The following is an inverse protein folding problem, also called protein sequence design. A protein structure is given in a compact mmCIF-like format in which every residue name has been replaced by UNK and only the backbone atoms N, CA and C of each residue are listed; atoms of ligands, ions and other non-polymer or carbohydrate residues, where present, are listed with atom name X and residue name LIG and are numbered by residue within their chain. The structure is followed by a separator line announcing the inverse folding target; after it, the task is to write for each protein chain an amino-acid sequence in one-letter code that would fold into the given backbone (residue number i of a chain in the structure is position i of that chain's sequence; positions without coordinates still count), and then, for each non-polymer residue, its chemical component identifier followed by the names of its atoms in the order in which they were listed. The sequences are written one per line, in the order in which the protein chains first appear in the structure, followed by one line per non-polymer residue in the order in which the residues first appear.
data_IF_660658701779
#
_entry.id   IF_660658701779
#
_cell.length_a   1.000
_cell.length_b   1.000
_cell.length_c   1.000
_cell.angle_alpha   90.00
_cell.angle_beta   90.00
_cell.angle_gamma   90.00
#
_symmetry.space_group_name_H-M   'P 1'
#
loop_
_entity.id
_entity.type
_entity.pdbx_description
1 polymer ?
#
# COMPACT_ATOMS: atom_id res chain seq x y z
N UNK A 1 26.38 3.68 6.40
CA UNK A 1 25.02 4.45 6.63
C UNK A 1 24.08 3.93 5.78
N UNK A 2 22.85 4.47 6.89
CA UNK A 2 21.42 3.82 5.32
C UNK A 2 21.30 4.92 4.83
N UNK A 3 21.34 4.78 3.27
CA UNK A 3 20.53 5.63 2.34
C UNK A 3 19.19 5.83 2.29
N UNK A 4 18.69 5.97 3.13
CA UNK A 4 17.04 5.27 3.44
C UNK A 4 16.41 5.99 4.84
N UNK A 5 15.16 5.85 4.95
CA UNK A 5 14.72 5.85 6.16
C UNK A 5 14.05 4.17 6.31
N UNK A 6 14.64 4.14 8.17
CA UNK A 6 14.19 2.92 8.07
C UNK A 6 12.76 3.11 9.14
N UNK A 7 11.71 1.91 8.98
CA UNK A 7 10.57 2.27 9.16
C UNK A 7 10.58 0.92 10.02
N UNK A 8 10.00 1.00 11.66
CA UNK A 8 10.56 -0.13 12.43
C UNK A 8 8.65 -0.19 13.22
N UNK A 9 8.45 -1.30 13.40
CA UNK A 9 7.17 -1.65 14.44
C UNK A 9 7.02 -1.01 15.52
N UNK A 10 6.18 -0.43 15.93
CA UNK A 10 5.88 0.46 17.11
C UNK A 10 4.55 0.43 17.36
N UNK A 11 3.99 -0.33 18.58
CA UNK A 11 2.54 -1.03 18.55
C UNK A 11 2.22 0.85 19.01
N UNK A 12 0.99 1.08 18.38
CA UNK A 12 0.40 2.46 19.66
C UNK A 12 -0.65 1.49 20.37
N UNK A 13 -0.82 2.53 21.04
CA UNK A 13 -2.34 2.19 22.30
C UNK A 13 -3.48 2.04 21.34
N UNK A 14 -3.87 2.83 20.21
CA UNK A 14 -4.82 2.81 19.51
C UNK A 14 -4.48 1.38 17.83
N UNK A 15 -3.76 0.24 18.77
CA UNK A 15 -3.28 -1.01 17.74
C UNK A 15 -3.12 -0.34 16.00
N UNK A 16 -2.89 0.98 16.08
CA UNK A 16 -2.75 1.84 14.23
C UNK A 16 -1.24 1.51 14.40
N UNK A 17 -0.60 1.18 13.07
CA UNK A 17 0.91 0.74 13.31
C UNK A 17 1.77 2.17 13.03
N UNK A 18 3.23 1.99 13.46
CA UNK A 18 3.89 3.11 13.02
C UNK A 18 4.79 3.05 11.61
N UNK A 19 4.54 4.02 10.88
CA UNK A 19 4.50 3.71 9.56
C UNK A 19 4.61 5.56 8.80
N UNK A 20 5.30 5.19 7.53
CA UNK A 20 4.99 6.29 7.08
C UNK A 20 4.13 6.47 5.75
N UNK A 21 3.72 7.65 5.93
CA UNK A 21 1.98 8.24 4.99
C UNK A 21 2.52 9.38 4.59
N UNK A 22 1.62 9.20 3.56
CA UNK A 22 1.30 11.02 2.46
C UNK A 22 -0.36 10.67 2.17
N UNK A 23 -0.92 11.82 2.51
CA UNK A 23 -1.90 12.13 2.35
C UNK A 23 -2.69 11.62 0.63
N UNK A 24 -3.84 10.97 0.14
CA UNK A 24 -4.13 10.93 -1.53
C UNK A 24 -5.14 12.06 -1.75
N UNK A 25 -4.68 13.48 -2.38
CA UNK A 25 -5.90 14.57 -2.25
C UNK A 25 -6.21 14.36 -3.94
N UNK A 26 -6.07 13.64 -5.02
CA UNK A 26 -6.52 14.09 -6.30
C UNK A 26 -6.66 12.67 -7.06
N UNK A 27 -7.49 12.15 -8.04
CA UNK A 27 -8.28 11.13 -9.06
C UNK A 27 -7.01 10.51 -9.67
N UNK A 28 -6.11 10.91 -10.04
CA UNK A 28 -5.42 10.38 -10.92
C UNK A 28 -3.59 10.49 -9.89
N UNK A 29 -3.21 9.01 -9.60
CA UNK A 29 -2.05 9.28 -8.40
C UNK A 29 -1.09 7.60 -8.73
N UNK A 30 0.19 7.70 -8.47
CA UNK A 30 1.20 6.56 -8.63
C UNK A 30 1.85 6.85 -7.11
N UNK A 31 2.22 5.64 -6.35
CA UNK A 31 3.06 5.58 -5.71
C UNK A 31 4.29 4.40 -5.74
N UNK A 32 5.31 4.98 -5.57
CA UNK A 32 6.55 4.01 -5.53
C UNK A 32 7.07 3.84 -4.46
N UNK A 33 7.43 2.37 -4.17
CA UNK A 33 8.12 2.09 -2.67
C UNK A 33 9.21 1.31 -3.26
N UNK A 34 10.38 2.11 -2.95
CA UNK A 34 12.09 1.40 -3.40
C UNK A 34 12.23 1.07 -1.82
N UNK A 35 12.54 -0.55 -1.37
CA UNK A 35 12.52 -0.88 -0.60
C UNK A 35 13.48 -2.26 -0.34
N UNK A 36 14.56 -2.28 0.65
CA UNK A 36 15.13 -3.54 0.68
C UNK A 36 14.23 -3.86 1.75
N UNK A 37 13.25 -5.38 1.23
CA UNK A 37 12.58 -5.99 2.04
C UNK A 37 13.03 -6.61 3.56
N UNK A 38 12.16 -6.29 4.39
CA UNK A 38 12.13 -7.02 5.72
C UNK A 38 11.14 -7.83 5.46
N UNK A 39 11.07 -8.92 6.58
CA UNK A 39 9.53 -9.44 6.94
C UNK A 39 8.33 -8.76 7.44
N UNK A 40 7.51 -8.65 7.06
CA UNK A 40 6.39 -8.28 7.53
C UNK A 40 5.90 -6.77 6.72
N UNK A 41 6.97 -5.84 6.23
CA UNK A 41 6.55 -5.09 5.37
C UNK A 41 4.97 -5.43 4.63
N UNK A 42 4.70 -3.49 4.97
CA UNK A 42 3.62 -3.16 4.19
C UNK A 42 3.50 -2.20 3.41
N UNK A 43 2.76 -2.61 2.05
CA UNK A 43 2.86 -1.03 1.18
C UNK A 43 1.23 -1.11 1.22
N UNK A 44 0.44 0.13 1.90
CA UNK A 44 -0.81 0.00 1.45
C UNK A 44 -1.26 1.47 1.24
N UNK A 45 -2.77 1.55 0.31
CA UNK A 45 -3.52 2.48 0.69
C UNK A 45 -4.67 2.17 1.68
N UNK A 46 -4.81 2.88 2.40
CA UNK A 46 -5.60 3.15 3.55
C UNK A 46 -6.50 3.95 3.85
N UNK A 47 -7.92 3.95 4.52
CA UNK A 47 -8.50 4.90 5.29
C UNK A 47 -7.73 4.87 6.69
N UNK A 48 -8.30 3.53 7.71
CA UNK A 48 -7.76 3.23 8.77
C UNK A 48 -6.98 1.60 9.29
N UNK A 49 -7.31 1.24 9.99
CA UNK A 49 -6.30 0.02 10.10
C UNK A 49 -7.48 -1.43 9.21
N UNK A 50 -9.23 -1.09 9.85
CA UNK A 50 -9.92 -1.77 9.06
C UNK A 50 -10.07 -2.21 7.91
N UNK A 51 -9.55 -0.78 6.85
CA UNK A 51 -9.92 -0.54 5.69
C UNK A 51 -8.72 -0.20 4.69
N UNK A 52 -8.39 -1.25 4.41
CA UNK A 52 -7.02 -1.11 3.79
C UNK A 52 -6.37 -2.35 2.54
N UNK A 53 -5.82 -1.96 1.34
CA UNK A 53 -5.39 -2.20 0.21
C UNK A 53 -4.11 -2.11 0.26
N UNK A 54 -3.53 -3.84 0.41
CA UNK A 54 -1.97 -4.08 0.70
C UNK A 54 -1.15 -4.59 0.37
N UNK A 55 -0.14 -4.34 -0.21
CA UNK A 55 0.80 -5.71 -0.68
C UNK A 55 1.65 -6.41 0.84
N UNK A 56 1.78 -7.39 1.04
CA UNK A 56 2.38 -7.91 2.27
C UNK A 56 3.60 -8.46 1.60
N UNK A 57 4.52 -8.05 2.30
CA UNK A 57 6.33 -8.85 1.79
C UNK A 57 6.37 -10.11 2.72
N UNK A 58 6.68 -11.35 2.31
CA UNK A 58 6.76 -12.31 3.42
C UNK A 58 7.90 -12.79 2.77
N UNK A 59 8.84 -13.53 3.69
CA UNK A 59 10.28 -14.41 3.51
C UNK A 59 10.66 -14.61 1.31
N UNK A 60 8.90 -15.33 1.02
CA UNK A 60 9.35 -15.69 -0.36
C UNK A 60 8.61 -15.29 -1.16
N UNK A 61 7.70 -14.23 -0.42
CA UNK A 61 6.39 -13.84 -1.45
C UNK A 61 5.97 -12.95 -1.26
N UNK A 62 5.33 -11.98 -2.13
CA UNK A 62 4.60 -10.94 -2.39
C UNK A 62 2.90 -10.69 -2.32
N UNK A 63 2.12 -10.49 -1.37
CA UNK A 63 0.64 -10.62 -1.16
C UNK A 63 -0.29 -9.62 -1.31
N UNK A 64 -0.82 -9.50 -2.11
CA UNK A 64 -2.33 -8.57 -2.21
C UNK A 64 -3.50 -8.79 -1.21
N UNK A 65 -3.45 -8.10 -0.76
CA UNK A 65 -4.58 -8.69 0.72
C UNK A 65 -5.50 -6.81 0.82
N UNK A 66 -6.85 -7.81 0.47
CA UNK A 66 -7.98 -6.30 1.30
C UNK A 66 -8.37 -6.32 2.46
N UNK A 67 -8.51 -5.26 3.17
CA UNK A 67 -9.22 -5.37 4.33
C UNK A 67 -10.05 -4.56 4.00
N UNK A 68 -11.79 -4.48 4.62
CA UNK A 68 -13.21 -4.15 4.55
C UNK A 68 -13.60 -4.43 5.58
N UNK A 69 -13.17 -3.48 6.54
CA UNK A 69 -14.12 -4.11 7.73
C UNK A 69 -13.90 -5.20 8.59
N UNK A 70 -14.48 -6.27 8.50
CA UNK A 70 -14.24 -7.23 8.45
C UNK A 70 -13.92 -8.66 8.10
N UNK A 71 -14.14 -8.35 6.95
CA UNK A 71 -13.70 -8.94 5.38
C UNK A 71 -12.20 -8.91 5.08
N UNK A 72 -11.30 -10.29 4.98
CA UNK A 72 -10.15 -9.88 4.69
C UNK A 72 -10.16 -10.86 3.83
N UNK A 73 -8.97 -10.93 2.76
CA UNK A 73 -8.90 -11.36 1.42
C UNK A 73 -7.75 -11.37 0.65
N UNK A 74 -7.26 -12.48 0.62
CA UNK A 74 -6.29 -12.68 -0.12
C UNK A 74 -6.15 -13.10 -1.94
N UNK A 75 -6.06 -11.36 -2.59
CA UNK A 75 -5.83 -11.62 -4.01
C UNK A 75 -5.61 -12.14 -4.99
N UNK A 76 -3.76 -12.13 -4.74
CA UNK A 76 -3.24 -12.80 -5.24
C UNK A 76 -1.68 -12.37 -4.74
N UNK A 77 -0.51 -13.35 -4.95
CA UNK A 77 0.55 -13.55 -4.80
C UNK A 77 1.71 -13.62 -6.05
N UNK A 78 2.97 -12.95 -5.94
CA UNK A 78 4.13 -13.50 -6.74
C UNK A 78 5.05 -13.75 -5.97
N UNK A 79 6.21 -14.66 -6.13
CA UNK A 79 7.55 -15.02 -5.50
C UNK A 79 7.97 -13.59 -5.03
N UNK A 80 8.97 -13.52 -4.05
CA UNK A 80 10.01 -12.28 -4.09
C UNK A 80 10.93 -12.02 -4.81
N UNK A 81 11.44 -10.54 -5.50
CA UNK A 81 12.09 -10.52 -6.63
C UNK A 81 13.66 -10.25 -5.31
N UNK A 82 13.99 -10.26 -6.31
CA UNK A 82 15.53 -10.25 -5.91
C UNK A 82 15.82 -8.41 -5.55
N UNK A 83 16.53 -7.95 -4.02
CA UNK A 83 16.32 -6.84 -3.85
C UNK A 83 17.30 -5.60 -4.11
N UNK A 84 17.10 -4.49 -4.31
CA UNK A 84 15.52 -3.43 -3.42
C UNK A 84 14.68 -4.02 -4.62
N UNK A 85 13.58 -4.32 -3.87
CA UNK A 85 12.01 -4.39 -4.88
C UNK A 85 11.13 -3.02 -5.22
N UNK A 86 10.52 -2.82 -6.13
CA UNK A 86 9.57 -1.73 -6.08
C UNK A 86 8.16 -2.17 -5.64
N UNK A 87 7.69 -1.55 -4.56
CA UNK A 87 6.01 -1.88 -4.62
C UNK A 87 5.41 -0.61 -5.05
N UNK A 88 4.58 -0.85 -5.90
CA UNK A 88 3.43 -0.29 -6.79
C UNK A 88 2.10 -0.02 -6.26
N UNK A 89 1.30 1.37 -6.17
CA UNK A 89 0.31 1.34 -5.64
C UNK A 89 -0.32 2.53 -6.46
N UNK A 90 -1.43 2.55 -7.74
CA UNK A 90 -2.15 3.64 -8.21
C UNK A 90 -3.09 3.85 -8.07
N UNK A 91 -3.97 4.88 -8.90
CA UNK A 91 -5.11 4.90 -9.09
C UNK A 91 -5.26 4.65 -10.44
N UNK A 92 -6.29 4.01 -10.95
CA UNK A 92 -6.07 3.39 -12.38
C UNK A 92 -7.72 4.13 -12.48
N UNK A 93 -8.34 3.90 -13.74
CA UNK A 93 -10.09 4.39 -14.59
C UNK A 93 -10.82 3.36 -13.57
N UNK A 94 -11.78 3.48 -13.18
CA UNK A 94 -12.39 2.53 -12.18
C UNK A 94 -13.40 1.93 -13.32
N UNK A 95 -13.58 0.33 -13.53
CA UNK A 95 -14.21 -0.68 -13.80
C UNK A 95 -15.40 -0.85 -14.04
N UNK A 96 -16.09 -0.02 -12.68
CA UNK A 96 -17.69 0.26 -12.74
C UNK A 96 -18.22 1.34 -11.68
N UNK A 97 -18.10 1.96 -11.66
CA UNK A 97 -18.89 3.79 -11.31
C UNK A 97 -18.52 3.83 -10.30
N UNK A 98 -17.23 3.40 -9.77
CA UNK A 98 -16.17 3.62 -8.25
C UNK A 98 -15.47 5.46 -8.97
N UNK A 99 -14.40 5.88 -8.28
CA UNK A 99 -14.37 6.48 -7.62
C UNK A 99 -12.26 6.64 -8.66
N UNK A 100 -12.46 5.13 -8.55
CA UNK A 100 -11.11 4.53 -8.98
C UNK A 100 -11.09 2.90 -8.87
N UNK A 101 -10.23 2.39 -9.43
CA UNK A 101 -9.52 1.05 -9.53
C UNK A 101 -8.60 1.31 -8.57
N UNK A 102 -7.85 0.34 -7.43
CA UNK A 102 -6.50 0.63 -7.05
C UNK A 102 -5.73 -0.82 -7.76
N UNK A 103 -4.89 -0.40 -8.22
CA UNK A 103 -3.94 -1.49 -8.88
C UNK A 103 -2.46 -1.38 -7.78
N UNK A 104 -2.57 -2.72 -7.15
CA UNK A 104 -1.23 -3.25 -6.36
C UNK A 104 -0.63 -3.96 -7.34
N UNK A 105 0.76 -3.94 -7.33
CA UNK A 105 1.40 -4.67 -8.32
C UNK A 105 3.25 -4.61 -7.60
N UNK A 106 4.10 -5.72 -8.19
CA UNK A 106 5.36 -5.34 -8.19
C UNK A 106 5.58 -4.05 -9.54
N UNK A 107 6.43 -2.76 -9.25
CA UNK A 107 6.88 -2.13 -10.39
C UNK A 107 8.24 -2.58 -11.25
N UNK A 108 8.19 -2.76 -12.26
CA UNK A 108 9.65 -3.23 -13.18
C UNK A 108 9.71 -1.57 -14.32
N UNK A 109 11.06 -0.92 -14.09
CA UNK A 109 11.00 0.35 -14.99
C UNK A 109 9.38 0.68 -14.97
N UNK A 110 9.07 1.09 -16.15
CA UNK A 110 7.68 1.29 -16.54
C UNK A 110 6.74 0.58 -16.39
N UNK A 111 6.98 -1.23 -16.15
CA UNK A 111 5.56 -2.22 -15.94
C UNK A 111 5.21 -2.14 -14.44
N UNK A 112 3.90 -3.23 -14.42
CA UNK A 112 3.32 -3.33 -13.28
C UNK A 112 3.35 -5.02 -13.24
N UNK A 113 4.48 -5.89 -12.55
CA UNK A 113 2.91 -7.16 -12.46
C UNK A 113 2.41 -6.87 -11.22
N UNK A 114 0.90 -7.20 -11.59
CA UNK A 114 -0.20 -6.88 -10.98
C UNK A 114 -0.56 -7.89 -10.58
N UNK A 115 -0.47 -7.88 -8.95
CA UNK A 115 -1.54 -8.47 -8.17
C UNK A 115 -3.09 -8.67 -7.88
N UNK A 116 -3.37 -7.60 -7.66
CA UNK A 116 -4.77 -7.02 -7.65
C UNK A 116 -5.12 -6.16 -7.92
N UNK A 117 -6.56 -5.83 -8.41
CA UNK A 117 -7.17 -4.65 -8.74
C UNK A 117 -8.39 -4.80 -8.10
N UNK A 118 -8.94 -3.69 -7.45
CA UNK A 118 -10.42 -3.77 -6.43
C UNK A 118 -10.77 -1.73 -6.51
N UNK A 119 -11.84 -2.14 -6.77
CA UNK A 119 -13.01 -0.47 -6.41
C UNK A 119 -12.35 -0.05 -5.32
N UNK A 120 -11.88 1.59 -5.83
CA UNK A 120 -11.26 2.31 -4.39
C UNK A 120 -12.36 2.90 -3.60
N UNK A 121 -13.68 2.63 -3.54
CA UNK A 121 -14.93 2.46 -3.49
C UNK A 121 -14.76 2.78 -1.78
N UNK A 122 -14.20 0.97 -1.79
CA UNK A 122 -14.43 0.15 -0.09
C UNK A 122 -13.24 1.19 0.36
N UNK A 123 -12.58 2.04 0.23
CA UNK A 123 -11.73 3.08 1.14
C UNK A 123 -12.02 4.57 1.14
N UNK A 124 -13.35 4.93 1.32
CA UNK A 124 -14.13 5.62 0.85
C UNK A 124 -15.07 5.97 2.88
N UNK A 125 -14.89 7.32 2.92
CA UNK A 125 -15.92 7.39 4.52
C UNK A 125 -17.07 6.94 4.43
N UNK A 126 -17.69 7.08 2.96
CA UNK A 126 -19.11 6.54 3.09
C UNK A 126 -18.99 5.17 3.80
N UNK A 127 -18.16 3.81 3.59
CA UNK A 127 -17.89 2.80 3.74
C UNK A 127 -17.27 2.43 4.86
N UNK A 128 -16.20 3.35 5.40
CA UNK A 128 -15.17 2.92 6.78
C UNK A 128 -15.94 3.76 7.71
N UNK A 129 -16.65 5.09 7.48
CA UNK A 129 -17.07 6.20 8.52
C UNK A 129 -15.82 7.08 8.92
N UNK A 130 -15.49 7.34 10.00
CA UNK A 130 -14.71 8.48 9.93
C UNK A 130 -14.90 10.01 9.20
N UNK A 131 -13.55 10.32 9.66
CA UNK A 131 -13.83 11.90 8.34
C UNK A 131 -11.95 11.88 8.07
N UNK A 132 -11.41 11.30 8.25
CA UNK A 132 -10.14 11.02 7.11
C UNK A 132 -10.13 10.54 5.68
N UNK A 133 -9.38 11.45 4.88
CA UNK A 133 -9.06 10.35 3.96
C UNK A 133 -8.41 9.71 3.54
N UNK A 134 -7.72 9.18 2.58
CA UNK A 134 -7.14 8.29 2.25
C UNK A 134 -5.65 8.37 2.60
N UNK A 135 -4.67 7.81 3.05
CA UNK A 135 -3.19 7.43 3.05
C UNK A 135 -2.69 6.61 2.27
N UNK A 136 -1.60 6.87 1.70
CA UNK A 136 -0.94 5.77 0.95
C UNK A 136 0.48 5.94 1.63
N UNK A 137 1.61 4.88 1.85
CA UNK A 137 2.20 4.58 2.58
C UNK A 137 2.57 3.07 2.39
N UNK A 138 3.40 3.24 3.76
CA UNK A 138 4.11 1.53 4.18
C UNK A 138 4.56 1.71 5.62
N UNK A 139 4.25 0.82 6.51
CA UNK A 139 4.71 0.21 7.78
C UNK A 139 5.39 -1.07 7.68
N UNK A 140 5.51 -1.84 8.91
CA UNK A 140 5.57 -3.22 9.14
C UNK A 140 5.04 -3.46 10.61
N UNK A 141 4.72 -4.95 10.69
CA UNK A 141 3.77 -5.56 12.24
C UNK A 141 4.68 -6.00 12.73
N UNK A 142 6.35 -6.21 12.44
CA UNK A 142 7.33 -7.21 12.96
C UNK A 142 8.66 -6.99 12.69
N UNK A 143 9.07 -6.37 11.75
CA UNK A 143 10.46 -6.38 11.87
C UNK A 143 10.65 -5.07 10.72
N UNK A 144 12.01 -4.32 10.81
CA UNK A 144 12.28 -3.25 10.34
C UNK A 144 11.97 -3.33 8.76
N UNK A 145 11.71 -2.23 8.29
CA UNK A 145 11.81 -2.23 6.78
C UNK A 145 12.85 -0.95 6.71
N UNK A 146 13.73 -1.03 5.31
CA UNK A 146 14.43 -0.36 4.67
C UNK A 146 14.37 0.53 3.32
N UNK A 147 13.33 1.54 3.55
CA UNK A 147 12.69 2.52 2.83
C UNK A 147 13.65 3.54 1.92
N UNK A 148 14.46 2.71 0.49
CA UNK A 148 15.81 3.76 0.11
C UNK A 148 14.93 4.54 -0.34
N UNK A 149 13.58 4.88 -0.90
CA UNK A 149 12.67 5.82 -1.60
C UNK A 149 11.24 5.43 -1.56
N UNK A 150 10.77 6.99 -1.84
CA UNK A 150 9.82 6.90 -2.03
C UNK A 150 9.00 7.79 -3.14
N UNK A 151 8.71 7.52 -4.26
CA UNK A 151 8.25 8.45 -5.10
C UNK A 151 6.29 8.63 -5.31
N UNK A 152 5.62 9.38 -4.95
CA UNK A 152 4.79 10.23 -4.90
C UNK A 152 4.23 11.46 -6.07
N UNK A 153 3.41 10.51 -7.15
CA UNK A 153 2.95 11.76 -8.39
C UNK A 153 1.74 11.34 -8.14
N UNK A 154 1.02 12.95 -8.50
CA UNK A 154 -0.94 12.98 -8.19
C UNK A 154 -0.55 14.00 -9.16
N UNK A 155 -1.59 13.84 -9.83
CA UNK A 155 -2.29 15.35 -10.73
C UNK A 155 -3.73 15.92 -9.94
N UNK A 156 -3.82 17.04 -9.41
CA UNK A 156 -4.99 18.05 -8.96
C UNK A 156 -5.54 18.33 -10.19
N UNK A 157 -6.53 18.22 -10.13
CA UNK A 157 -7.56 19.10 -11.08
C UNK A 157 -8.04 20.75 -10.63
#
# INVERSE_FOLDING_TARGET
MPEGVIVDHALSETGEPSGLFTRVGGDQWEADFVVDPGEGAFTALRLDGGHCYRLHVAVSEVTAVARIGQVRSVLGSRPLPDSPITLRVRSTEPTWHGPDDIELGIGYGAGTDVLARLDGRYLSTEVAGGFTGRLVGMWTDSREVLVRRVRFAERRV
#
